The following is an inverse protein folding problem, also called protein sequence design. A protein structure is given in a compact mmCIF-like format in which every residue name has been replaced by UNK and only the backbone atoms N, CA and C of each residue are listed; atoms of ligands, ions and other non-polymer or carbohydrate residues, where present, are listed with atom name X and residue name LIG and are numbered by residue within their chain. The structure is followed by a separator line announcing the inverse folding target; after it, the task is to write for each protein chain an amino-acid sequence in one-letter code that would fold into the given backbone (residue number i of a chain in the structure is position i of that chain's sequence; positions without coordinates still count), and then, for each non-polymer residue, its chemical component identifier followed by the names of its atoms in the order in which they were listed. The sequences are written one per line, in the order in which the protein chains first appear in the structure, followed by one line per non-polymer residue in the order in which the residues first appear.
data_IF_254022449342
#
_entry.id   IF_254022449342
#
_cell.length_a   1.000
_cell.length_b   1.000
_cell.length_c   1.000
_cell.angle_alpha   90.00
_cell.angle_beta   90.00
_cell.angle_gamma   90.00
#
_symmetry.space_group_name_H-M   'P 1'
#
loop_
_entity.id
_entity.type
_entity.pdbx_description
1 polymer ?
#
# COMPACT_ATOMS: atom_id res chain seq x y z
N UNK A 1 9.79 28.08 30.81
CA UNK A 1 8.85 27.67 30.05
C UNK A 1 8.82 27.59 28.54
N UNK A 2 8.94 27.16 27.56
CA UNK A 2 9.17 27.25 26.01
C UNK A 2 8.07 26.81 25.49
N UNK A 3 7.28 27.31 24.94
CA UNK A 3 6.25 26.44 24.14
C UNK A 3 6.62 26.02 22.42
N UNK A 4 6.88 24.87 22.29
CA UNK A 4 7.44 24.49 20.70
C UNK A 4 5.93 24.87 20.42
N UNK A 5 6.54 25.57 18.79
CA UNK A 5 5.20 25.63 18.02
C UNK A 5 5.25 24.21 16.73
N UNK A 6 4.33 23.85 16.97
CA UNK A 6 3.88 23.02 16.01
C UNK A 6 4.13 23.16 14.64
N UNK A 7 5.15 22.71 13.66
CA UNK A 7 5.49 23.20 12.17
C UNK A 7 4.09 23.30 11.56
N UNK A 8 3.65 24.26 10.47
CA UNK A 8 2.50 24.20 9.53
C UNK A 8 3.13 22.76 8.67
N UNK A 9 2.62 21.81 8.53
CA UNK A 9 2.46 20.64 7.76
C UNK A 9 2.84 21.53 6.15
N UNK A 10 3.37 21.19 5.46
CA UNK A 10 3.86 21.79 4.12
C UNK A 10 2.50 21.13 3.27
N UNK A 11 1.96 22.11 2.27
CA UNK A 11 0.53 22.00 1.63
C UNK A 11 1.08 21.12 -0.01
N UNK A 12 1.43 19.86 0.15
CA UNK A 12 2.47 18.54 -0.62
C UNK A 12 0.90 17.66 -0.25
N UNK A 13 0.38 17.25 -1.17
CA UNK A 13 -1.01 15.91 -0.80
C UNK A 13 -0.26 14.99 -2.11
N UNK A 14 0.19 14.09 -1.40
CA UNK A 14 0.71 12.70 -1.91
C UNK A 14 -0.36 12.16 -2.79
N UNK A 15 -0.42 12.81 -3.92
CA UNK A 15 -1.35 11.98 -5.04
C UNK A 15 -1.60 10.17 -5.16
N UNK A 16 -0.75 9.72 -4.87
CA UNK A 16 -0.69 8.60 -5.46
C UNK A 16 0.76 7.32 -5.11
N UNK A 17 0.58 6.16 -4.55
CA UNK A 17 1.93 5.58 -3.92
C UNK A 17 2.16 3.94 -4.90
N UNK A 18 3.33 3.65 -4.94
CA UNK A 18 3.24 2.22 -5.95
C UNK A 18 2.10 1.21 -5.09
N UNK A 19 1.66 0.25 -6.28
CA UNK A 19 0.91 -0.32 -5.19
C UNK A 19 1.10 -2.17 -5.30
N UNK A 20 2.47 -1.75 -6.12
CA UNK A 20 2.56 -2.92 -6.83
C UNK A 20 3.38 -4.36 -5.51
N UNK A 21 3.93 -3.30 -4.58
CA UNK A 21 4.96 -4.09 -3.86
C UNK A 21 6.19 -4.13 -3.92
N UNK A 22 7.05 -4.31 -2.85
CA UNK A 22 8.75 -4.29 -2.87
C UNK A 22 8.95 -5.14 -3.96
N UNK A 23 8.35 -6.42 -3.89
CA UNK A 23 8.92 -7.50 -4.58
C UNK A 23 7.94 -7.96 -5.58
N UNK A 24 6.71 -7.08 -5.97
CA UNK A 24 5.42 -7.33 -7.39
C UNK A 24 5.09 -8.20 -6.85
N UNK A 25 4.18 -8.30 -5.40
CA UNK A 25 3.02 -9.15 -5.15
C UNK A 25 1.92 -9.01 -5.42
N UNK A 26 1.45 -8.39 -6.05
CA UNK A 26 -0.09 -7.28 -6.48
C UNK A 26 0.08 -7.83 -8.09
N UNK A 27 1.54 -7.90 -8.39
CA UNK A 27 1.38 -8.35 -10.00
C UNK A 27 1.59 -10.07 -10.10
N UNK A 28 2.15 -10.66 -9.07
CA UNK A 28 2.18 -12.27 -9.20
C UNK A 28 0.59 -12.40 -8.66
N UNK A 29 0.28 -12.07 -7.14
CA UNK A 29 -1.35 -12.31 -7.02
C UNK A 29 -2.88 -12.33 -8.69
N UNK A 30 -2.34 -11.47 -9.28
CA UNK A 30 -3.18 -10.78 -10.25
C UNK A 30 -2.90 -12.19 -11.39
N UNK A 31 -1.54 -12.64 -11.90
CA UNK A 31 -0.91 -13.34 -12.54
C UNK A 31 -1.99 -14.73 -12.11
N UNK A 32 -1.86 -15.17 -10.82
CA UNK A 32 -2.33 -16.48 -10.24
C UNK A 32 -3.47 -16.60 -10.42
N UNK A 33 -4.33 -15.31 -10.06
CA UNK A 33 -5.56 -15.42 -10.18
C UNK A 33 -6.59 -15.71 -11.24
N UNK A 34 -5.74 -14.96 -12.49
CA UNK A 34 -5.78 -15.38 -14.16
C UNK A 34 -5.47 -16.57 -14.36
N UNK A 35 -4.62 -17.17 -14.25
CA UNK A 35 -4.03 -19.02 -14.11
C UNK A 35 -5.44 -19.73 -13.14
N UNK A 36 -6.32 -19.47 -12.48
CA UNK A 36 -7.15 -19.94 -11.68
C UNK A 36 -6.52 -20.79 -10.69
N UNK A 37 -5.42 -20.13 -10.21
CA UNK A 37 -4.57 -21.08 -8.91
C UNK A 37 -5.18 -20.27 -7.94
N UNK A 38 -5.59 -19.38 -7.61
CA UNK A 38 -5.95 -18.54 -6.37
C UNK A 38 -6.97 -17.92 -6.72
N UNK A 39 -8.47 -17.88 -5.57
CA UNK A 39 -9.27 -17.18 -5.27
C UNK A 39 -9.52 -16.01 -5.56
N UNK A 40 -10.79 -15.21 -5.97
CA UNK A 40 -10.65 -13.85 -5.71
C UNK A 40 -9.84 -13.35 -4.31
N UNK A 41 -10.73 -14.01 -2.73
CA UNK A 41 -10.39 -13.46 -1.92
C UNK A 41 -8.95 -13.39 -2.04
N UNK A 42 -8.48 -14.29 -2.06
CA UNK A 42 -6.70 -14.37 -1.85
C UNK A 42 -6.37 -13.21 -2.82
N UNK A 43 -6.73 -12.81 -3.55
CA UNK A 43 -5.72 -11.71 -4.44
C UNK A 43 -6.29 -10.36 -3.52
N UNK A 44 -7.44 -9.93 -3.08
CA UNK A 44 -7.84 -9.15 -2.23
C UNK A 44 -7.21 -9.06 -1.08
N UNK A 45 -7.31 -9.86 -0.49
CA UNK A 45 -6.40 -10.30 0.98
C UNK A 45 -4.86 -9.79 0.68
N UNK A 46 -3.87 -9.99 -0.23
CA UNK A 46 -2.97 -9.50 -0.83
C UNK A 46 -2.80 -8.49 -1.10
N UNK A 47 -3.90 -7.78 -1.82
CA UNK A 47 -3.99 -6.39 -2.23
C UNK A 47 -4.38 -5.27 -0.54
N UNK A 48 -5.09 -5.53 0.36
CA UNK A 48 -5.47 -5.79 1.01
C UNK A 48 -3.61 -5.60 2.10
N UNK A 49 -3.24 -6.58 2.80
CA UNK A 49 -1.83 -6.35 2.92
C UNK A 49 -0.71 -5.57 2.62
N UNK A 50 -0.41 -5.22 1.10
CA UNK A 50 0.27 -4.37 0.50
C UNK A 50 -0.34 -3.20 0.86
N UNK A 51 -1.56 -2.44 0.91
CA UNK A 51 -2.08 -1.41 1.53
C UNK A 51 -1.84 -0.92 2.76
N UNK A 52 -1.99 -2.07 3.64
CA UNK A 52 -1.95 -1.85 5.24
C UNK A 52 -0.07 -1.39 5.20
N UNK A 53 0.50 -2.49 4.78
CA UNK A 53 2.03 -2.70 4.86
C UNK A 53 2.73 -0.96 4.46
N UNK A 54 2.22 -0.87 3.36
CA UNK A 54 2.55 0.91 2.64
C UNK A 54 2.14 1.83 3.93
N UNK A 55 0.77 2.03 4.14
CA UNK A 55 0.49 3.00 5.21
C UNK A 55 1.37 3.22 6.99
N UNK A 56 1.61 1.91 7.31
CA UNK A 56 2.34 1.43 8.41
C UNK A 56 4.33 1.57 8.03
N UNK A 57 4.74 1.94 6.78
CA UNK A 57 6.17 2.44 6.23
C UNK A 57 6.38 3.84 6.29
N UNK A 58 5.01 4.46 5.71
CA UNK A 58 4.90 6.47 5.61
C UNK A 58 4.59 6.81 7.09
#
# INVERSE_FOLDING_TARGET
MTSTSRAAFPAGTILGYPRIGRRRELKKAVESFWAGATTADELESTAAGLRAATRERL
#
